data_IF_121728547257
#
_entry.id   IF_121728547257
#
_cell.length_a   1.000
_cell.length_b   1.000
_cell.length_c   1.000
_cell.angle_alpha   90.00
_cell.angle_beta   90.00
_cell.angle_gamma   90.00
#
_symmetry.space_group_name_H-M   'P 1'
#
loop_
_entity.id
_entity.type
_entity.pdbx_description
1 polymer ?
#
# COMPACT_ATOMS: atom_id res chain seq x y z
N UNK A 1 -29.79 35.86 -44.42
CA UNK A 1 -29.05 34.50 -43.65
C UNK A 1 -27.58 34.31 -44.21
N UNK A 2 -26.48 35.24 -43.57
CA UNK A 2 -25.28 34.54 -44.41
C UNK A 2 -24.31 33.89 -43.04
N UNK A 3 -24.26 32.46 -43.42
CA UNK A 3 -23.70 31.48 -42.21
C UNK A 3 -22.28 31.86 -42.45
N UNK A 4 -21.06 31.99 -41.17
CA UNK A 4 -19.97 32.51 -41.37
C UNK A 4 -19.65 31.21 -41.02
N UNK A 5 -19.12 30.98 -41.82
CA UNK A 5 -17.28 29.42 -42.30
C UNK A 5 -16.09 29.82 -41.37
N UNK A 6 -15.97 30.89 -40.60
CA UNK A 6 -15.03 31.04 -39.60
C UNK A 6 -14.59 30.24 -38.68
N UNK A 7 -15.54 29.53 -38.24
CA UNK A 7 -15.50 28.85 -36.89
C UNK A 7 -15.17 27.84 -36.85
N UNK A 8 -14.80 26.81 -37.92
CA UNK A 8 -14.40 25.39 -38.12
C UNK A 8 -12.94 25.15 -37.96
N UNK A 9 -12.34 26.01 -38.92
CA UNK A 9 -10.76 25.70 -38.89
C UNK A 9 -10.05 25.72 -37.92
N UNK A 10 -10.49 26.25 -36.91
CA UNK A 10 -9.54 27.06 -35.72
C UNK A 10 -9.97 26.27 -34.56
N UNK A 11 -11.10 24.84 -34.63
CA UNK A 11 -11.34 23.97 -34.05
C UNK A 11 -10.37 22.70 -34.25
N UNK A 12 -10.11 22.22 -35.64
CA UNK A 12 -9.72 21.53 -35.82
C UNK A 12 -7.91 21.28 -35.82
N UNK A 13 -7.74 22.91 -35.67
CA UNK A 13 -5.98 22.77 -35.60
C UNK A 13 -5.49 22.56 -33.59
N UNK A 14 -6.54 23.06 -32.83
CA UNK A 14 -6.64 22.58 -31.26
C UNK A 14 -6.62 21.19 -30.82
N UNK A 15 -7.81 20.67 -32.04
CA UNK A 15 -7.71 19.30 -31.31
C UNK A 15 -6.35 18.09 -31.72
N UNK A 16 -5.56 18.71 -32.78
CA UNK A 16 -4.38 18.03 -33.24
C UNK A 16 -3.46 18.65 -32.30
N UNK A 17 -3.19 19.28 -31.99
CA UNK A 17 -2.30 20.06 -30.83
C UNK A 17 -2.42 19.62 -29.29
N UNK A 18 -3.75 19.02 -28.84
CA UNK A 18 -4.07 18.28 -28.09
C UNK A 18 -3.59 16.97 -28.26
N UNK A 19 -3.78 16.17 -28.99
CA UNK A 19 -3.59 14.84 -29.13
C UNK A 19 -2.02 14.76 -28.70
N UNK A 20 -0.93 15.66 -30.06
CA UNK A 20 -0.05 15.90 -29.81
C UNK A 20 1.18 15.78 -28.72
N UNK A 21 0.47 17.01 -27.36
CA UNK A 21 0.64 17.13 -26.33
C UNK A 21 0.12 15.96 -25.50
N UNK A 22 -0.84 15.50 -25.78
CA UNK A 22 -1.15 14.15 -25.10
C UNK A 22 -0.20 12.79 -25.11
N UNK A 23 0.40 12.54 -27.01
CA UNK A 23 1.07 11.44 -27.17
C UNK A 23 2.35 11.74 -26.92
N UNK A 24 3.14 13.32 -26.58
CA UNK A 24 3.95 13.57 -26.10
C UNK A 24 4.08 13.33 -24.68
N UNK A 25 3.28 13.81 -23.71
CA UNK A 25 3.43 13.27 -22.05
C UNK A 25 2.97 12.19 -22.02
N UNK A 26 2.29 11.33 -22.65
CA UNK A 26 2.33 9.57 -22.73
C UNK A 26 3.87 8.93 -23.23
N UNK A 27 4.63 9.33 -23.81
CA UNK A 27 5.78 8.54 -24.15
C UNK A 27 7.23 9.45 -23.49
N UNK A 28 7.05 10.56 -22.61
CA UNK A 28 7.33 10.62 -21.48
C UNK A 28 7.45 10.75 -20.63
N UNK A 29 5.59 9.85 -19.78
CA UNK A 29 5.29 8.94 -18.56
C UNK A 29 6.31 7.48 -19.03
N UNK A 30 5.97 7.23 -20.29
CA UNK A 30 6.49 5.57 -20.14
C UNK A 30 8.23 5.93 -19.86
N UNK A 31 8.74 6.66 -20.49
CA UNK A 31 10.42 6.99 -20.84
C UNK A 31 10.76 7.02 -18.55
N UNK A 32 9.85 7.77 -18.11
CA UNK A 32 9.82 8.15 -16.47
C UNK A 32 9.98 6.72 -16.02
N UNK A 33 8.93 5.84 -16.44
CA UNK A 33 8.95 4.60 -15.89
C UNK A 33 9.18 3.32 -16.10
N UNK A 34 10.24 3.53 -17.22
CA UNK A 34 11.54 2.78 -17.71
C UNK A 34 12.68 2.97 -16.40
N UNK A 35 12.93 4.06 -16.40
CA UNK A 35 13.89 4.91 -15.41
C UNK A 35 13.79 4.35 -14.33
N UNK A 36 12.39 4.38 -13.61
CA UNK A 36 12.38 3.67 -12.39
C UNK A 36 12.39 2.78 -12.06
N UNK A 37 11.79 1.41 -13.19
CA UNK A 37 12.18 0.48 -13.02
C UNK A 37 13.94 0.07 -13.17
N UNK A 38 14.67 0.57 -13.62
CA UNK A 38 16.19 0.37 -14.01
C UNK A 38 16.96 0.76 -12.66
N UNK A 39 16.28 1.79 -12.00
CA UNK A 39 16.76 2.39 -10.52
C UNK A 39 16.26 0.93 -9.66
N UNK A 40 14.70 0.85 -9.36
CA UNK A 40 14.56 -0.08 -8.73
C UNK A 40 15.44 -1.42 -8.95
N UNK A 41 15.27 -2.29 -9.80
CA UNK A 41 16.36 -3.23 -10.04
C UNK A 41 17.45 -2.81 -10.11
N UNK A 42 18.63 -1.84 -9.96
CA UNK A 42 19.38 -1.74 -9.06
C UNK A 42 19.54 -1.29 -7.72
N UNK A 43 18.66 -0.95 -6.92
CA UNK A 43 18.17 -0.62 -5.71
C UNK A 43 18.04 -2.47 -4.50
N UNK A 44 17.36 -2.94 -5.66
CA UNK A 44 17.41 -4.33 -5.11
C UNK A 44 18.30 -5.51 -5.25
N UNK A 45 18.98 -4.90 -6.07
CA UNK A 45 20.78 -6.06 -6.08
C UNK A 45 21.52 -5.66 -5.29
N UNK A 46 21.55 -3.76 -4.81
CA UNK A 46 22.11 -3.53 -4.25
C UNK A 46 21.93 -4.16 -2.84
N UNK A 47 20.59 -4.22 -2.36
CA UNK A 47 19.99 -4.66 -0.94
C UNK A 47 20.17 -5.98 -0.57
N UNK A 48 20.39 -7.11 -1.50
CA UNK A 48 20.24 -8.22 -1.83
C UNK A 48 22.05 -8.29 -1.41
N UNK A 49 22.81 -7.92 -1.94
CA UNK A 49 24.37 -7.50 -1.62
C UNK A 49 24.40 -7.65 -0.07
N UNK A 50 24.32 -6.89 0.05
CA UNK A 50 24.00 -5.93 1.82
C UNK A 50 23.84 -6.92 2.45
N UNK A 51 21.96 -7.69 2.36
CA UNK A 51 21.87 -8.57 3.12
C UNK A 51 23.39 -9.93 3.22
N UNK A 52 23.32 -10.47 2.12
CA UNK A 52 23.97 -11.29 1.85
C UNK A 52 25.41 -11.15 2.64
N UNK A 53 25.88 -10.29 2.45
CA UNK A 53 27.24 -8.99 3.16
C UNK A 53 26.76 -9.50 5.28
N UNK A 54 25.85 -9.45 5.02
CA UNK A 54 25.18 -9.36 6.83
C UNK A 54 25.15 -7.83 7.27
N UNK A 55 25.44 -6.89 6.11
CA UNK A 55 25.52 -5.56 6.39
C UNK A 55 24.60 -5.05 6.77
N UNK A 56 23.44 -5.61 6.16
CA UNK A 56 21.76 -5.25 6.40
C UNK A 56 20.74 -6.12 6.68
N UNK A 57 19.81 -6.24 7.94
CA UNK A 57 18.67 -7.09 7.83
C UNK A 57 17.75 -6.91 7.02
N UNK A 58 17.27 -7.54 6.27
CA UNK A 58 15.85 -7.49 5.64
C UNK A 58 14.86 -6.60 6.38
N UNK A 59 14.21 -7.33 7.71
CA UNK A 59 13.34 -7.10 8.39
C UNK A 59 13.44 -5.08 8.88
N UNK A 60 15.12 -5.26 9.12
CA UNK A 60 14.86 -3.91 9.55
C UNK A 60 15.16 -2.54 8.61
N UNK A 61 15.34 -2.89 7.09
CA UNK A 61 15.36 -1.93 6.10
C UNK A 61 14.18 -1.82 5.75
N UNK A 62 13.58 -3.16 5.81
CA UNK A 62 11.43 -2.53 5.59
C UNK A 62 11.03 -1.90 6.49
N UNK A 63 11.18 -1.76 8.15
CA UNK A 63 10.67 -1.26 9.02
C UNK A 63 11.10 -0.17 8.46
N UNK A 64 12.25 0.62 8.61
CA UNK A 64 12.73 1.75 8.27
C UNK A 64 12.08 2.61 7.02
N UNK A 65 12.03 1.47 5.98
CA UNK A 65 11.20 2.60 4.95
C UNK A 65 9.93 2.99 5.27
N UNK A 66 9.50 1.46 5.76
CA UNK A 66 7.54 2.14 6.21
C UNK A 66 7.47 3.41 7.23
N UNK A 67 8.60 3.47 8.12
CA UNK A 67 8.29 4.41 8.76
C UNK A 67 9.05 5.97 8.53
N UNK A 68 9.99 6.07 7.34
CA UNK A 68 9.71 6.93 6.15
C UNK A 68 8.96 7.31 5.36
N UNK A 69 8.09 6.33 4.69
CA UNK A 69 7.20 6.52 4.07
C UNK A 69 5.43 7.04 4.31
N UNK A 70 5.98 6.96 5.93
CA UNK A 70 4.71 7.19 6.69
C UNK A 70 4.86 8.44 7.31
N UNK A 71 6.10 8.63 7.75
CA UNK A 71 6.26 10.16 7.98
C UNK A 71 5.83 11.31 7.19
N UNK A 72 6.53 10.64 5.72
CA UNK A 72 6.07 11.45 4.82
C UNK A 72 4.38 11.40 4.03
N UNK A 73 3.70 10.52 4.75
CA UNK A 73 1.89 10.83 4.24
C UNK A 73 2.05 11.77 5.62
N UNK A 74 2.43 11.43 6.91
CA UNK A 74 2.21 12.64 8.09
C UNK A 74 2.13 14.00 7.26
N UNK A 75 3.73 13.99 6.86
CA UNK A 75 3.97 15.08 6.19
C UNK A 75 3.17 15.86 4.95
N UNK A 76 2.81 14.94 4.48
CA UNK A 76 1.66 15.42 3.43
C UNK A 76 0.32 15.52 3.18
N UNK A 77 -0.06 15.41 4.43
CA UNK A 77 -1.47 15.37 5.34
C UNK A 77 -1.36 15.44 6.75
N UNK A 78 -1.28 16.72 7.40
CA UNK A 78 -1.21 17.16 8.88
C UNK A 78 -2.98 16.82 9.29
N UNK A 79 -2.68 15.29 10.00
CA UNK A 79 -3.62 15.27 10.76
C UNK A 79 -3.51 15.88 12.26
N UNK A 80 -4.54 16.92 11.94
CA UNK A 80 -4.87 17.80 13.63
C UNK A 80 -5.64 16.62 14.38
N UNK A 81 -5.13 15.76 14.84
CA UNK A 81 -6.00 14.78 15.96
C UNK A 81 -5.19 14.56 16.86
N UNK A 82 -5.35 15.08 17.85
CA UNK A 82 -5.55 14.39 19.38
C UNK A 82 -5.95 12.96 19.61
N UNK A 83 -6.61 12.58 18.92
CA UNK A 83 -7.20 11.84 18.91
C UNK A 83 -6.54 9.87 18.80
N UNK A 84 -5.75 9.43 20.14
CA UNK A 84 -5.08 7.94 20.05
C UNK A 84 -5.61 7.30 19.18
N UNK A 85 -4.81 6.36 18.49
CA UNK A 85 -5.48 5.06 17.92
C UNK A 85 -5.80 4.04 18.54
N UNK A 86 -5.70 4.14 19.80
CA UNK A 86 -6.54 3.02 20.74
C UNK A 86 -8.12 3.15 21.17
N UNK A 87 -8.52 4.90 21.49
CA UNK A 87 -9.46 5.54 21.31
C UNK A 87 -10.48 5.47 20.06
N UNK A 88 -9.67 5.83 19.04
CA UNK A 88 -10.23 5.93 17.75
C UNK A 88 -10.67 4.10 17.90
N UNK A 89 -10.05 3.14 17.49
CA UNK A 89 -10.39 1.71 17.86
C UNK A 89 -11.06 1.21 18.39
N UNK A 90 -11.56 1.83 19.88
CA UNK A 90 -12.66 1.60 20.54
C UNK A 90 -14.03 1.87 20.08
N UNK A 91 -14.17 3.02 19.15
CA UNK A 91 -15.53 3.30 18.57
C UNK A 91 -16.16 2.02 17.44
N UNK A 92 -17.07 1.21 17.64
CA UNK A 92 -17.60 0.03 17.06
C UNK A 92 -17.90 0.69 15.76
N UNK A 93 -18.11 1.92 15.43
CA UNK A 93 -18.11 1.95 13.99
C UNK A 93 -17.00 2.38 13.00
N UNK A 94 -16.20 2.23 13.85
CA UNK A 94 -14.44 2.44 13.23
C UNK A 94 -13.48 1.69 12.69
N UNK A 95 -14.18 0.37 13.98
CA UNK A 95 -13.11 -1.07 13.43
C UNK A 95 -13.55 -1.97 12.59
N UNK A 96 -14.97 -2.26 11.70
CA UNK A 96 -15.12 -2.74 10.43
C UNK A 96 -14.42 -2.01 9.19
N UNK A 97 -14.55 -0.55 9.06
CA UNK A 97 -13.52 0.33 7.73
C UNK A 97 -11.75 -0.76 8.38
N UNK A 98 -11.66 -0.32 9.39
CA UNK A 98 -10.09 -0.29 9.54
C UNK A 98 -9.80 -1.85 9.13
N UNK A 99 -10.69 -2.97 9.75
CA UNK A 99 -10.02 -4.15 9.11
C UNK A 99 -10.59 -4.49 8.07
N UNK A 100 -11.40 -3.82 7.32
CA UNK A 100 -11.54 -3.95 5.81
C UNK A 100 -10.60 -3.41 5.15
N UNK A 101 -9.41 -2.07 5.04
CA UNK A 101 -8.92 -1.80 4.87
C UNK A 101 -7.25 -1.98 5.16
N UNK A 102 -6.82 -2.61 6.02
CA UNK A 102 -5.62 -3.43 6.82
C UNK A 102 -5.40 -4.71 6.78
N UNK A 103 -6.89 -4.91 7.18
CA UNK A 103 -7.03 -7.11 7.02
C UNK A 103 -6.90 -7.23 8.47
N UNK A 104 -7.62 -8.59 8.85
CA UNK A 104 -7.48 -8.98 10.65
C UNK A 104 -5.95 -9.13 10.67
N UNK A 105 -5.56 -10.02 9.81
CA UNK A 105 -3.91 -10.69 10.60
C UNK A 105 -2.69 -9.19 10.64
N UNK A 106 -3.09 -8.17 9.73
CA UNK A 106 -2.07 -6.78 9.84
C UNK A 106 -2.65 -6.17 11.45
N UNK A 107 -4.59 -6.32 11.83
CA UNK A 107 -4.61 -5.63 12.68
C UNK A 107 -4.07 -6.47 14.02
N UNK A 108 -4.39 -7.94 13.97
CA UNK A 108 -3.83 -8.76 15.27
C UNK A 108 -2.79 -8.88 15.97
N UNK A 109 -1.82 -8.55 14.56
CA UNK A 109 -0.49 -8.55 14.73
C UNK A 109 -0.47 -6.85 15.45
N UNK A 110 -0.56 -5.72 15.18
CA UNK A 110 -0.71 -4.63 15.73
C UNK A 110 -0.90 -5.19 17.48
N UNK A 111 -2.52 -5.53 17.61
CA UNK A 111 -2.78 -5.83 19.01
C UNK A 111 -2.23 -6.80 19.42
N UNK A 112 -1.11 -7.40 19.08
CA UNK A 112 0.08 -8.51 19.68
C UNK A 112 1.02 -7.15 20.15
N UNK A 113 2.02 -6.62 19.17
CA UNK A 113 2.85 -5.87 19.45
C UNK A 113 2.71 -4.57 20.53
N UNK A 114 1.67 -3.94 20.77
CA UNK A 114 0.79 -2.74 21.71
C UNK A 114 0.43 -3.27 22.39
N UNK A 115 0.84 -2.59 23.81
CA UNK A 115 0.03 -3.29 25.36
C UNK A 115 -0.96 -2.29 25.33
N UNK A 116 -0.94 -1.20 24.51
CA UNK A 116 -2.56 -0.58 24.57
C UNK A 116 -3.51 -0.65 23.75
N UNK A 117 -2.82 -1.71 22.76
CA UNK A 117 -3.99 -2.24 21.62
C UNK A 117 -4.46 -3.72 22.37
N UNK A 118 -3.68 -4.49 23.21
CA UNK A 118 -3.93 -5.64 23.62
C UNK A 118 -5.55 -6.10 23.52
N UNK A 119 -5.97 -5.30 24.64
CA UNK A 119 -7.32 -5.73 24.70
C UNK A 119 -8.27 -5.33 23.53
N UNK A 120 -8.09 -4.96 22.34
CA UNK A 120 -8.62 -4.93 21.44
C UNK A 120 -8.31 -6.21 20.52
N UNK A 121 -7.66 -7.18 20.51
CA UNK A 121 -7.26 -7.70 19.66
C UNK A 121 -8.30 -8.93 20.30
N UNK A 122 -9.27 -9.29 21.18
CA UNK A 122 -10.59 -9.87 21.21
C UNK A 122 -11.29 -9.50 20.62
N UNK A 123 -11.94 -8.02 20.82
CA UNK A 123 -12.46 -7.59 20.22
C UNK A 123 -12.57 -7.50 18.29
N UNK A 124 -11.64 -6.85 18.17
CA UNK A 124 -11.25 -8.05 16.71
C UNK A 124 -11.53 -9.04 16.34
N UNK A 125 -11.15 -10.12 16.68
CA UNK A 125 -11.27 -11.49 16.50
C UNK A 125 -13.18 -11.99 16.36
N UNK A 126 -13.65 -10.96 17.70
CA UNK A 126 -15.37 -11.24 17.35
C UNK A 126 -15.86 -11.06 16.22
N UNK A 127 -15.13 -9.34 16.14
CA UNK A 127 -15.72 -8.42 14.56
C UNK A 127 -15.17 -9.05 13.68
N UNK A 128 -14.71 -9.82 13.34
CA UNK A 128 -14.05 -10.44 12.00
C UNK A 128 -15.27 -11.87 11.92
N UNK A 129 -15.02 -12.38 12.56
CA UNK A 129 -16.18 -13.58 13.24
C UNK A 129 -17.67 -13.32 12.59
N UNK A 130 -18.15 -11.52 13.46
CA UNK A 130 -19.62 -11.52 12.94
C UNK A 130 -19.77 -10.92 11.26
N UNK A 131 -18.75 -10.41 11.09
CA UNK A 131 -18.25 -9.80 9.39
C UNK A 131 -18.21 -11.10 8.74
N UNK A 132 -18.26 -11.88 8.78
CA UNK A 132 -17.64 -13.67 7.98
C UNK A 132 -16.15 -13.39 7.17
N UNK A 133 -15.74 -12.28 7.71
CA UNK A 133 -14.05 -12.13 7.12
C UNK A 133 -12.87 -13.00 7.27
N UNK A 134 -13.78 -14.01 8.18
CA UNK A 134 -12.32 -15.48 7.93
C UNK A 134 -12.98 -16.07 7.10
N UNK A 135 -12.25 -15.85 5.68
CA UNK A 135 -12.72 -17.62 5.19
C UNK A 135 -11.46 -18.00 5.51
N UNK A 136 -11.71 -19.03 6.75
CA UNK A 136 -10.02 -20.03 6.60
C UNK A 136 -10.19 -21.06 5.91
N UNK A 137 -9.27 -20.64 4.61
CA UNK A 137 -8.85 -21.58 3.73
C UNK A 137 -7.64 -22.23 4.76
N UNK A 138 -8.00 -23.46 4.55
CA UNK A 138 -7.39 -25.02 5.26
C UNK A 138 -6.42 -25.42 4.20
N UNK A 139 -5.24 -24.81 3.80
CA UNK A 139 -4.50 -25.12 2.55
C UNK A 139 -3.93 -26.47 3.67
N UNK A 140 -4.60 -27.47 3.20
CA UNK A 140 -3.93 -29.12 3.16
C UNK A 140 -3.31 -29.43 2.45
N UNK A 141 -1.93 -29.34 2.97
CA UNK A 141 -0.91 -29.65 2.06
C UNK A 141 -0.22 -31.06 1.96
N UNK A 142 -0.41 -31.67 1.16
CA UNK A 142 -0.15 -33.37 0.49
C UNK A 142 1.43 -32.89 0.23
N UNK A 143 2.25 -33.83 0.57
CA UNK A 143 3.55 -33.85 0.03
C UNK A 143 3.65 -34.17 -1.70
N UNK A 144 3.29 -33.70 -2.33
CA UNK A 144 3.30 -33.94 -3.73
C UNK A 144 2.86 -32.70 -4.95
N UNK A 145 3.91 -32.04 -5.12
CA UNK A 145 3.54 -30.74 -6.85
C UNK A 145 1.96 -30.58 -7.01
N UNK A 146 2.50 -29.42 -6.37
CA UNK A 146 1.61 -27.98 -7.52
C UNK A 146 1.86 -26.76 -7.39
N UNK A 147 2.76 -25.91 -8.50
CA UNK A 147 2.77 -24.36 -8.64
C UNK A 147 1.74 -23.86 -8.62
N UNK A 148 1.30 -23.20 -7.65
CA UNK A 148 0.17 -21.99 -7.83
C UNK A 148 0.29 -20.84 -7.08
N UNK A 149 0.23 -19.54 -7.73
CA UNK A 149 0.39 -18.15 -7.38
C UNK A 149 0.02 -18.13 -6.38
N UNK A 150 1.42 -18.25 -4.79
CA UNK A 150 1.35 -17.18 -4.05
C UNK A 150 0.87 -15.53 -4.18
N UNK A 151 -0.79 -15.62 -3.97
CA UNK A 151 -1.07 -14.21 -3.67
C UNK A 151 0.42 -13.55 -2.61
N UNK A 152 0.85 -12.66 -3.32
CA UNK A 152 2.04 -12.40 -2.71
C UNK A 152 1.53 -11.05 -1.82
N UNK A 153 0.40 -11.38 -0.53
CA UNK A 153 0.43 -10.51 0.95
C UNK A 153 1.03 -10.06 1.62
N UNK A 154 2.41 -10.55 1.68
CA UNK A 154 3.33 -11.02 2.78
C UNK A 154 4.29 -9.64 3.08
N UNK A 155 4.62 -8.90 1.85
CA UNK A 155 5.44 -7.40 2.01
C UNK A 155 4.93 -6.31 2.77
N UNK A 156 3.48 -6.26 2.28
CA UNK A 156 2.90 -5.02 2.91
C UNK A 156 2.31 -5.29 4.75
N UNK A 157 2.57 -6.62 5.17
CA UNK A 157 2.49 -6.93 6.01
C UNK A 157 3.38 -6.71 7.44
N UNK A 158 4.67 -7.15 6.89
CA UNK A 158 6.05 -7.22 7.28
C UNK A 158 5.78 -5.30 8.64
N UNK A 159 5.45 -4.33 7.13
CA UNK A 159 5.37 -3.05 7.00
C UNK A 159 4.47 -2.33 8.64
N UNK A 160 3.35 -3.03 8.63
CA UNK A 160 2.72 -2.54 9.63
C UNK A 160 2.96 -3.59 10.87
N UNK A 161 3.33 -4.55 10.78
CA UNK A 161 4.07 -4.82 12.03
C UNK A 161 5.14 -4.45 13.11
N UNK A 162 6.14 -3.89 12.24
CA UNK A 162 7.13 -2.84 12.92
C UNK A 162 6.86 -1.32 13.32
N UNK A 163 5.69 -1.45 12.44
CA UNK A 163 5.61 0.13 12.99
C UNK A 163 4.74 0.80 14.85
N UNK A 164 4.42 -0.65 15.31
CA UNK A 164 3.77 -0.45 16.39
C UNK A 164 4.36 -1.19 17.51
N UNK A 165 5.89 -1.82 17.22
CA UNK A 165 6.91 -2.20 18.49
C UNK A 165 7.53 -0.87 18.72
N UNK A 166 7.24 0.15 18.47
CA UNK A 166 8.14 1.41 18.47
C UNK A 166 7.01 2.32 19.05
#
# INVERSE_FOLDING_TARGET
>A
TWAHPRSEATNELSTEKLFRLMEQQRVRADGMGKELGHLNEKLMALSECLSDAGVLRPVTLEAYLHRRRFAAACAARPLMSSARLDTALRIPSTLPPVLRFVGPRALGAVCATSSALGPLGTEVRSTVHQLGLMQVCAIGGSPGEAHGPLLMFDELLVGVLLLLVL
#
